data_IF_607632422435
#
_entry.id   IF_607632422435
#
_cell.length_a   1.000
_cell.length_b   1.000
_cell.length_c   1.000
_cell.angle_alpha   90.00
_cell.angle_beta   90.00
_cell.angle_gamma   90.00
#
_symmetry.space_group_name_H-M   'P 1'
#
loop_
_entity.id
_entity.type
_entity.pdbx_description
1 polymer ?
#
# COMPACT_ATOMS: atom_id res chain seq x y z
N UNK A 1 1.39 7.66 3.80
CA UNK A 1 2.75 7.33 4.58
C UNK A 1 3.91 8.55 4.47
N UNK A 2 3.91 9.27 5.18
CA UNK A 2 5.27 10.26 5.19
C UNK A 2 6.52 9.46 4.98
N UNK A 3 7.68 10.03 4.48
CA UNK A 3 9.10 9.58 3.56
C UNK A 3 9.88 9.30 4.60
N UNK A 4 10.16 10.41 5.57
CA UNK A 4 10.52 9.87 7.10
C UNK A 4 10.39 9.05 7.54
N UNK A 5 8.87 8.25 8.00
CA UNK A 5 8.83 7.27 8.80
C UNK A 5 9.64 5.86 8.00
N UNK A 6 9.08 5.96 6.55
CA UNK A 6 9.22 5.01 5.47
C UNK A 6 11.34 4.23 5.88
N UNK A 7 11.96 5.53 5.83
CA UNK A 7 13.60 5.92 6.33
C UNK A 7 14.07 5.32 7.58
N UNK A 8 13.14 5.63 8.49
CA UNK A 8 13.43 4.99 9.84
C UNK A 8 12.69 3.36 10.22
N UNK A 9 12.11 3.16 8.85
CA UNK A 9 11.58 1.39 9.07
C UNK A 9 13.32 0.75 8.41
N UNK A 10 13.40 -0.74 9.04
CA UNK A 10 14.43 -1.53 8.73
C UNK A 10 13.47 -2.54 7.68
N UNK A 11 14.55 -2.98 6.45
CA UNK A 11 14.18 -3.51 5.01
C UNK A 11 13.39 -4.54 5.17
N UNK A 12 13.35 -5.04 6.23
CA UNK A 12 12.29 -6.50 7.12
C UNK A 12 10.77 -5.60 7.31
N UNK A 13 11.05 -4.62 7.97
CA UNK A 13 9.50 -3.97 8.56
C UNK A 13 9.26 -2.80 6.99
N UNK A 14 9.86 -2.76 6.09
CA UNK A 14 9.67 -2.23 4.67
C UNK A 14 8.79 -3.09 3.75
N UNK A 15 8.98 -4.39 3.38
CA UNK A 15 8.88 -5.70 3.07
C UNK A 15 7.45 -6.34 4.01
N UNK A 16 7.70 -6.23 5.30
CA UNK A 16 6.12 -6.71 5.66
C UNK A 16 5.06 -5.68 5.59
N UNK A 17 5.41 -4.31 5.51
CA UNK A 17 4.39 -3.63 5.31
C UNK A 17 3.86 -3.25 4.01
N UNK A 18 5.22 -3.19 2.97
CA UNK A 18 4.62 -3.82 1.81
C UNK A 18 4.18 -4.77 1.15
N UNK A 19 3.91 -6.27 2.01
CA UNK A 19 3.14 -6.98 1.62
C UNK A 19 1.47 -7.05 2.45
N UNK A 20 1.35 -6.30 3.24
CA UNK A 20 0.33 -5.65 3.97
C UNK A 20 -0.54 -4.73 2.91
N UNK A 21 -0.13 -3.91 2.21
CA UNK A 21 -0.49 -2.92 1.45
C UNK A 21 -0.86 -3.47 -0.15
N UNK A 22 -0.01 -4.42 -0.06
CA UNK A 22 -1.02 -4.99 -1.15
C UNK A 22 -1.79 -6.22 -1.08
N UNK A 23 -2.01 -6.82 -0.21
CA UNK A 23 -3.23 -7.57 0.71
C UNK A 23 -4.77 -6.56 0.51
N UNK A 24 -4.00 -5.09 1.33
CA UNK A 24 -5.67 -4.06 1.55
C UNK A 24 -5.61 -4.28 -0.24
N UNK A 25 -4.50 -3.62 -0.89
CA UNK A 25 -5.19 -3.00 -2.42
C UNK A 25 -6.00 -4.45 -2.92
N UNK A 26 -5.39 -5.68 -2.65
CA UNK A 26 -6.41 -6.44 -3.41
C UNK A 26 -7.58 -6.75 -2.67
N UNK A 27 -7.59 -7.00 -1.66
CA UNK A 27 -9.48 -7.02 -0.90
C UNK A 27 -10.12 -5.71 -1.16
N UNK A 28 -9.55 -4.53 -1.40
CA UNK A 28 -10.01 -3.09 -2.30
C UNK A 28 -10.39 -3.71 -3.58
N UNK A 29 -9.81 -4.43 -4.66
CA UNK A 29 -9.98 -4.33 -5.66
C UNK A 29 -11.13 -5.30 -5.82
N UNK A 30 -11.06 -6.51 -5.32
CA UNK A 30 -12.20 -7.79 -5.81
C UNK A 30 -13.24 -6.98 -5.01
N UNK A 31 -13.69 -6.48 -4.15
CA UNK A 31 -14.51 -5.45 -3.54
C UNK A 31 -15.31 -4.58 -4.29
N UNK A 32 -14.31 -3.69 -5.12
CA UNK A 32 -15.08 -2.77 -6.40
C UNK A 32 -15.60 -3.67 -7.53
N UNK A 33 -14.47 -4.54 -7.76
CA UNK A 33 -14.80 -5.69 -8.90
C UNK A 33 -16.13 -6.78 -8.70
N UNK A 34 -16.44 -6.83 -7.57
CA UNK A 34 -17.89 -7.30 -7.14
C UNK A 34 -18.59 -6.45 -7.12
N UNK A 35 -18.87 -5.28 -7.02
CA UNK A 35 -19.91 -4.27 -7.13
C UNK A 35 -20.21 -3.26 -6.03
N UNK A 36 -19.21 -3.91 -5.02
CA UNK A 36 -19.14 -3.48 -3.55
C UNK A 36 -19.07 -1.75 -3.80
N UNK A 37 -19.92 -1.30 -2.53
CA UNK A 37 -19.76 -0.25 -2.47
C UNK A 37 -18.28 0.32 -1.73
N UNK A 38 -17.64 0.78 -2.40
CA UNK A 38 -16.70 1.16 -1.61
C UNK A 38 -16.47 2.59 -0.59
N UNK A 39 -16.47 2.40 0.88
CA UNK A 39 -16.69 3.33 1.55
C UNK A 39 -15.97 4.25 1.17
N UNK A 40 -14.69 4.75 0.69
CA UNK A 40 -13.25 5.23 0.37
C UNK A 40 -12.51 5.37 -1.36
N UNK A 41 -12.87 5.44 -1.94
CA UNK A 41 -12.64 5.50 -3.32
C UNK A 41 -11.45 5.83 -3.72
N UNK A 42 -10.85 6.94 -2.48
CA UNK A 42 -9.27 7.63 -2.67
C UNK A 42 -8.24 6.34 -2.15
N UNK A 43 -8.41 5.76 -1.13
CA UNK A 43 -7.92 5.02 -0.70
C UNK A 43 -6.93 4.10 -1.48
N UNK A 44 -7.75 3.47 -2.42
CA UNK A 44 -7.12 2.82 -3.56
C UNK A 44 -5.06 3.48 -4.47
N UNK A 45 -5.78 4.78 -4.42
CA UNK A 45 -4.80 5.65 -4.93
C UNK A 45 -3.74 6.13 -3.97
N UNK A 46 -4.23 6.02 -2.80
CA UNK A 46 -3.23 6.22 -1.58
C UNK A 46 -2.31 5.05 -1.22
N UNK A 47 -2.76 4.03 -0.96
CA UNK A 47 -2.21 2.68 -1.20
C UNK A 47 -1.28 2.06 -1.82
N UNK A 48 -1.23 2.64 -3.47
CA UNK A 48 -0.86 2.86 -4.69
C UNK A 48 0.72 3.33 -4.49
N UNK A 49 0.45 5.07 -4.14
CA UNK A 49 1.30 5.61 -3.72
C UNK A 49 2.41 5.56 -2.48
N UNK A 50 1.46 4.40 -1.44
CA UNK A 50 2.44 4.17 -0.65
C UNK A 50 3.35 2.92 -0.67
N UNK A 51 3.09 2.23 -1.37
CA UNK A 51 3.65 0.78 -2.71
C UNK A 51 4.44 1.41 -3.11
N UNK A 52 4.45 2.37 -3.93
CA UNK A 52 5.61 3.18 -5.19
C UNK A 52 6.78 3.60 -4.14
N UNK A 53 6.33 4.61 -3.38
CA UNK A 53 7.67 4.86 -2.16
C UNK A 53 8.14 4.05 -1.39
N UNK A 54 7.41 3.38 -0.61
CA UNK A 54 8.02 1.48 -0.43
C UNK A 54 9.29 1.06 -0.91
N UNK A 55 8.52 0.91 -2.67
CA UNK A 55 9.42 -0.23 -3.84
C UNK A 55 10.85 1.16 -4.01
N UNK A 56 10.36 2.66 -3.88
CA UNK A 56 11.25 3.38 -4.53
C UNK A 56 12.67 2.94 -3.13
N UNK A 57 12.26 3.32 -1.95
CA UNK A 57 13.29 3.20 -0.99
C UNK A 57 13.80 1.54 -0.54
N UNK A 58 13.29 0.42 -1.37
CA UNK A 58 13.78 -0.64 -0.99
C UNK A 58 14.83 -1.38 -2.55
N UNK A 59 14.43 -0.63 -3.63
CA UNK A 59 15.70 -0.94 -4.72
C UNK A 59 15.09 -1.82 -5.35
N UNK A 60 13.82 -2.38 -5.31
CA UNK A 60 12.98 -3.31 -5.87
C UNK A 60 12.31 -2.52 -7.20
#
# INVERSE_FOLDING_TARGET
MKMREIREMSKEEMEKKLKELEIELLKLRTLVRSGGAVKNPGRIRQIRRDIARLKMLCGK
#
